data_IF_590976741309
#
_entry.id   IF_590976741309
#
_cell.length_a   1.000
_cell.length_b   1.000
_cell.length_c   1.000
_cell.angle_alpha   90.00
_cell.angle_beta   90.00
_cell.angle_gamma   90.00
#
_symmetry.space_group_name_H-M   'P 1'
#
loop_
_entity.id
_entity.type
_entity.pdbx_description
1 polymer ?
#
# COMPACT_ATOMS: atom_id res chain seq x y z
N UNK A 1 37.88 -27.15 0.99
CA UNK A 1 37.62 -25.55 1.25
C UNK A 1 36.72 -24.82 1.82
N UNK A 2 36.60 -23.81 2.62
CA UNK A 2 35.17 -23.33 2.97
C UNK A 2 35.03 -22.20 2.24
N UNK A 3 33.40 -21.81 2.09
CA UNK A 3 33.17 -20.61 1.44
C UNK A 3 33.60 -20.33 0.02
N UNK A 4 31.88 -20.65 -0.59
CA UNK A 4 30.91 -19.73 -0.52
C UNK A 4 29.77 -20.41 -1.18
N UNK A 5 28.68 -20.23 0.65
CA UNK A 5 27.30 -20.72 -0.22
C UNK A 5 26.71 -19.68 -0.58
N UNK A 6 26.82 -19.48 -1.97
CA UNK A 6 26.52 -18.12 -2.64
C UNK A 6 24.24 -18.84 -2.72
N UNK A 7 23.67 -17.84 -1.61
CA UNK A 7 22.41 -18.24 -1.53
C UNK A 7 21.48 -18.40 -2.90
N UNK A 8 21.07 -19.25 -3.18
CA UNK A 8 20.25 -19.42 -4.17
C UNK A 8 19.63 -18.47 -4.57
N UNK A 9 19.11 -17.81 -5.55
CA UNK A 9 18.85 -16.74 -5.94
C UNK A 9 16.96 -16.82 -6.39
N UNK A 10 16.68 -17.93 -5.50
CA UNK A 10 15.26 -18.47 -5.59
C UNK A 10 14.65 -18.73 -3.92
N UNK A 11 15.34 -18.28 -3.24
CA UNK A 11 14.68 -18.65 -1.87
C UNK A 11 13.45 -17.55 -1.63
N UNK A 12 13.45 -16.54 -2.04
CA UNK A 12 12.74 -15.54 -2.06
C UNK A 12 11.04 -15.64 -2.24
N UNK A 13 10.71 -16.31 -3.55
CA UNK A 13 9.38 -16.44 -4.03
C UNK A 13 9.36 -18.28 -3.39
N UNK A 14 10.41 -18.78 -2.47
CA UNK A 14 10.14 -20.27 -2.26
C UNK A 14 9.16 -19.78 -1.04
N UNK A 15 7.89 -20.46 -0.29
CA UNK A 15 6.76 -21.13 0.29
C UNK A 15 6.47 -19.96 1.84
N UNK A 16 8.21 -19.41 1.92
CA UNK A 16 8.04 -18.68 3.22
C UNK A 16 7.97 -17.13 2.66
N UNK A 17 7.77 -16.78 1.55
CA UNK A 17 7.39 -15.48 1.01
C UNK A 17 5.73 -15.00 0.83
N UNK A 18 5.89 -15.98 0.24
CA UNK A 18 3.98 -16.36 -0.08
C UNK A 18 3.35 -16.33 1.65
N UNK A 19 4.25 -17.13 2.41
CA UNK A 19 3.63 -17.29 3.87
C UNK A 19 3.49 -15.81 4.79
N UNK A 20 4.73 -15.23 4.50
CA UNK A 20 4.98 -13.95 5.10
C UNK A 20 4.20 -12.84 5.11
N UNK A 21 4.11 -12.98 3.34
CA UNK A 21 2.77 -11.94 2.65
C UNK A 21 1.56 -12.09 2.59
N UNK A 22 0.71 -13.37 3.16
CA UNK A 22 -0.14 -13.60 3.41
C UNK A 22 -0.56 -13.63 5.08
N UNK A 23 0.12 -13.61 5.97
CA UNK A 23 0.20 -13.38 7.23
C UNK A 23 -0.20 -12.00 7.35
N UNK A 24 1.26 -11.27 6.69
CA UNK A 24 0.91 -9.46 6.93
C UNK A 24 -0.41 -9.30 6.18
N UNK A 25 -1.03 -9.50 5.15
CA UNK A 25 -2.56 -9.36 4.70
C UNK A 25 -3.15 -9.70 5.75
N UNK A 26 -3.26 -11.02 6.76
CA UNK A 26 -4.40 -11.35 7.57
C UNK A 26 -4.34 -10.29 8.54
N UNK A 27 -3.00 -9.93 8.92
CA UNK A 27 -3.01 -9.09 10.28
C UNK A 27 -3.58 -7.72 9.70
N UNK A 28 -2.92 -7.20 8.63
CA UNK A 28 -3.37 -5.98 8.39
C UNK A 28 -4.96 -5.39 7.68
N UNK A 29 -6.01 -6.89 7.13
CA UNK A 29 -6.65 -6.66 7.16
C UNK A 29 -8.01 -7.04 8.33
N UNK A 30 -7.54 -8.02 9.24
CA UNK A 30 -8.04 -8.07 10.56
C UNK A 30 -7.99 -6.64 11.29
N UNK A 31 -7.10 -6.28 11.33
CA UNK A 31 -7.16 -4.62 11.88
C UNK A 31 -7.96 -3.93 11.87
N UNK A 32 -8.11 -3.55 10.31
CA UNK A 32 -9.31 -2.63 9.63
C UNK A 32 -10.62 -3.21 9.97
N UNK A 33 -10.70 -4.33 9.92
CA UNK A 33 -12.13 -5.34 10.68
C UNK A 33 -12.10 -4.80 12.03
N UNK A 34 -10.94 -5.04 12.80
CA UNK A 34 -11.02 -4.55 14.53
C UNK A 34 -11.14 -3.01 14.53
N UNK A 35 -10.65 -1.97 13.51
CA UNK A 35 -11.07 -0.72 13.63
C UNK A 35 -12.48 -0.33 13.44
N UNK A 36 -13.35 -0.53 12.46
CA UNK A 36 -14.75 -0.72 12.34
C UNK A 36 -15.45 -1.32 13.19
N UNK A 37 -14.97 -2.23 13.66
CA UNK A 37 -16.06 -3.37 15.18
C UNK A 37 -15.53 -2.33 16.13
N UNK A 38 -14.67 -1.13 16.08
CA UNK A 38 -14.55 -0.42 17.52
C UNK A 38 -14.93 0.74 17.01
N UNK A 39 -15.01 1.12 16.10
CA UNK A 39 -15.52 2.88 15.64
C UNK A 39 -17.38 2.87 15.87
N UNK A 40 -17.73 3.60 16.52
CA UNK A 40 -18.89 4.57 17.29
C UNK A 40 -19.77 4.33 15.82
N UNK A 41 -21.37 3.94 16.46
CA UNK A 41 -21.86 3.59 15.54
C UNK A 41 -22.52 4.54 14.52
N UNK A 42 -22.80 6.14 15.23
CA UNK A 42 -22.31 7.65 14.61
C UNK A 42 -21.95 7.50 13.25
N UNK A 43 -20.71 7.41 13.58
CA UNK A 43 -19.18 8.03 12.87
C UNK A 43 -18.79 6.85 11.94
N UNK A 44 -19.49 5.92 11.90
CA UNK A 44 -19.34 4.13 11.07
C UNK A 44 -19.98 4.72 9.40
N UNK A 45 -18.94 4.52 8.84
CA UNK A 45 -18.86 4.44 7.20
C UNK A 45 -20.02 3.38 6.79
N UNK A 46 -20.40 3.82 6.07
CA UNK A 46 -21.71 2.46 5.26
C UNK A 46 -20.48 1.60 4.47
N UNK A 47 -21.56 0.67 4.76
CA UNK A 47 -20.69 -0.58 3.96
C UNK A 47 -20.14 -0.31 2.79
N UNK A 48 -21.49 0.13 2.11
CA UNK A 48 -20.72 -0.04 0.67
C UNK A 48 -19.65 0.86 0.34
N UNK A 49 -19.53 2.23 0.87
CA UNK A 49 -18.60 3.23 1.19
C UNK A 49 -17.46 2.48 1.01
N UNK A 50 -16.88 1.86 2.43
CA UNK A 50 -16.19 1.43 3.54
C UNK A 50 -15.53 0.15 2.49
N UNK A 51 -16.13 -0.56 1.99
CA UNK A 51 -16.20 -1.62 0.77
C UNK A 51 -15.10 -0.92 -0.60
N UNK A 52 -15.86 0.18 -0.82
CA UNK A 52 -15.01 1.06 -2.40
C UNK A 52 -13.80 1.64 -1.97
N UNK A 53 -13.93 1.95 -0.32
CA UNK A 53 -12.47 2.52 -0.23
C UNK A 53 -11.19 1.90 0.23
N UNK A 54 -11.40 0.67 0.60
CA UNK A 54 -10.68 -0.94 1.00
C UNK A 54 -10.27 -1.65 0.11
N UNK A 55 -11.32 -1.46 -1.11
CA UNK A 55 -10.97 -1.78 -2.56
C UNK A 55 -10.22 -0.90 -3.43
N UNK A 56 -9.86 0.44 -2.81
CA UNK A 56 -8.94 1.14 -3.64
C UNK A 56 -7.57 0.67 -3.14
N UNK A 57 -7.55 0.49 -1.67
CA UNK A 57 -6.03 0.47 -0.99
C UNK A 57 -5.82 -0.86 -1.33
N UNK A 58 -6.53 -1.67 -1.58
CA UNK A 58 -6.49 -3.31 -1.99
C UNK A 58 -5.67 -2.94 -3.37
N UNK A 59 -6.39 -2.56 -4.46
CA UNK A 59 -5.62 -2.13 -5.85
C UNK A 59 -4.43 -2.07 -6.23
N UNK A 60 -4.19 -0.58 -4.88
CA UNK A 60 -3.03 -0.33 -4.90
C UNK A 60 -1.93 -0.92 -4.53
N UNK A 61 -1.97 -1.51 -3.28
CA UNK A 61 -1.36 -2.74 -3.05
C UNK A 61 -0.55 -3.62 -3.74
N UNK A 62 -2.22 -4.17 -4.84
CA UNK A 62 -1.67 -5.17 -5.80
C UNK A 62 -1.09 -4.31 -7.29
N UNK A 63 -1.22 -3.07 -7.50
CA UNK A 63 -0.21 -2.33 -8.43
C UNK A 63 1.72 -2.28 -8.11
N UNK A 64 1.39 -1.99 -6.78
CA UNK A 64 2.95 -1.68 -6.57
C UNK A 64 3.41 -3.24 -6.00
N UNK A 65 2.55 -4.08 -5.67
CA UNK A 65 3.98 -5.48 -5.55
C UNK A 65 3.76 -6.20 -7.13
N UNK A 66 3.26 -5.88 -7.94
CA UNK A 66 3.50 -6.46 -9.57
C UNK A 66 4.88 -5.16 -10.18
N UNK A 67 4.65 -4.35 -9.48
CA UNK A 67 5.73 -3.20 -9.92
C UNK A 67 6.80 -3.17 -9.22
N UNK A 68 6.73 -3.49 -7.68
CA UNK A 68 8.09 -4.07 -7.22
C UNK A 68 8.45 -5.72 -7.41
N UNK A 69 7.83 -6.99 -8.18
CA UNK A 69 8.15 -8.07 -8.63
C UNK A 69 9.44 -7.56 -10.02
N UNK A 70 8.41 -6.45 -10.70
CA UNK A 70 8.94 -6.81 -11.82
C UNK A 70 10.53 -5.37 -11.70
N UNK A 71 10.80 -4.71 -10.79
CA UNK A 71 12.10 -4.29 -10.27
C UNK A 71 13.11 -5.16 -10.17
N UNK A 72 12.45 -6.13 -9.12
CA UNK A 72 13.24 -7.11 -8.49
C UNK A 72 13.54 -7.81 -9.41
N UNK A 73 13.06 -8.23 -10.60
CA UNK A 73 13.54 -9.13 -11.57
C UNK A 73 15.19 -8.45 -12.49
N UNK A 74 15.48 -6.95 -12.43
CA UNK A 74 15.61 -6.40 -13.03
C UNK A 74 16.87 -5.64 -12.35
N UNK A 75 16.68 -6.26 -10.87
CA UNK A 75 18.19 -5.47 -10.13
C UNK A 75 18.94 -7.03 -9.48
N UNK A 76 19.59 -7.36 -10.24
CA UNK A 76 20.81 -8.43 -9.36
C UNK A 76 21.39 -8.32 -7.86
N UNK A 77 20.52 -8.21 -6.98
CA UNK A 77 20.42 -7.35 -5.47
C UNK A 77 19.57 -8.54 -4.77
N UNK A 78 20.34 -8.63 -3.34
CA UNK A 78 19.69 -9.18 -2.20
C UNK A 78 17.86 -9.26 -2.21
N UNK A 79 17.32 -9.69 -2.86
CA UNK A 79 15.32 -9.46 -3.30
C UNK A 79 15.31 -9.46 -1.89
N UNK A 80 15.20 -9.90 -0.65
CA UNK A 80 14.80 -9.12 0.26
C UNK A 80 15.23 -8.00 0.79
N UNK A 81 16.46 -7.69 0.96
CA UNK A 81 16.73 -5.97 0.97
C UNK A 81 16.24 -4.69 0.23
N UNK A 82 16.13 -5.25 -1.03
CA UNK A 82 15.37 -4.26 -2.23
C UNK A 82 14.25 -4.36 -1.88
N UNK A 83 13.04 -5.62 -1.62
CA UNK A 83 11.72 -5.09 -1.42
C UNK A 83 11.39 -4.80 -0.11
N UNK A 84 12.23 -4.83 0.81
CA UNK A 84 12.38 -4.12 1.89
C UNK A 84 12.39 -2.45 2.01
N UNK A 85 13.16 -2.75 1.55
CA UNK A 85 13.80 -0.64 0.98
C UNK A 85 12.23 -0.29 0.40
N UNK A 86 12.04 -0.72 -1.19
CA UNK A 86 10.86 -0.54 -1.96
C UNK A 86 9.41 -0.37 -1.16
N UNK A 87 9.28 -1.24 -0.35
CA UNK A 87 8.10 -1.21 0.52
C UNK A 87 7.98 0.54 1.73
N UNK A 88 9.77 0.45 2.01
CA UNK A 88 10.00 1.17 2.97
C UNK A 88 10.03 2.46 2.55
N UNK A 89 10.24 2.58 1.47
CA UNK A 89 10.95 4.02 -0.01
C UNK A 89 9.37 4.14 -0.19
N UNK A 90 8.18 2.97 -0.62
CA UNK A 90 6.89 3.35 -1.27
C UNK A 90 6.14 4.02 -0.15
N UNK A 91 5.87 3.50 1.17
CA UNK A 91 5.14 3.51 2.72
C UNK A 91 5.88 5.53 3.10
N UNK A 92 6.71 6.12 2.50
CA UNK A 92 7.51 7.09 2.93
C UNK A 92 7.50 8.35 1.51
N UNK A 93 7.85 7.62 0.78
CA UNK A 93 8.05 8.56 -0.60
C UNK A 93 6.45 8.49 -1.30
N UNK A 94 6.05 7.20 -1.36
CA UNK A 94 4.64 7.00 -1.91
C UNK A 94 3.74 8.11 -1.29
N UNK A 95 3.75 8.42 -0.06
CA UNK A 95 3.04 8.42 0.93
C UNK A 95 3.09 10.46 0.51
N UNK A 96 4.11 10.57 0.62
CA UNK A 96 4.79 12.19 0.16
C UNK A 96 4.48 12.75 -0.99
N UNK A 97 4.35 11.99 -2.22
CA UNK A 97 4.10 12.25 -2.91
C UNK A 97 2.78 12.31 -3.61
N UNK A 98 1.61 11.72 -2.65
CA UNK A 98 0.67 11.32 -2.74
C UNK A 98 -0.03 12.83 -1.96
N UNK A 99 0.67 13.20 -0.67
CA UNK A 99 0.41 14.00 -0.08
C UNK A 99 0.28 15.48 -0.53
N UNK A 100 1.93 15.74 -1.74
CA UNK A 100 2.27 17.03 -2.19
C UNK A 100 1.23 17.06 -3.53
N UNK A 101 0.45 15.80 -4.32
CA UNK A 101 -0.25 16.04 -4.78
C UNK A 101 -1.71 16.52 -4.67
N UNK A 102 -2.27 15.83 -3.66
CA UNK A 102 -3.77 16.38 -3.09
C UNK A 102 -3.22 17.69 -2.31
N UNK A 103 -2.25 18.59 -1.85
CA UNK A 103 -1.96 19.58 -1.93
C UNK A 103 -1.82 20.79 -2.69
N UNK A 104 -1.19 20.40 -3.89
CA UNK A 104 -1.33 21.04 -5.13
C UNK A 104 -2.76 20.69 -6.53
N UNK A 105 -3.52 19.79 -5.87
CA UNK A 105 -4.88 19.71 -7.23
C UNK A 105 -6.14 20.48 -5.85
N UNK A 106 -5.51 20.41 -4.30
CA UNK A 106 -6.35 21.26 -3.40
C UNK A 106 -6.48 22.48 -3.63
N UNK A 107 -5.22 23.04 -3.79
CA UNK A 107 -4.51 24.57 -4.24
C UNK A 107 -5.36 24.73 -5.50
N UNK A 108 -4.42 24.57 -6.86
CA UNK A 108 -5.49 24.16 -8.24
C UNK A 108 -7.15 24.51 -7.93
N UNK A 109 -7.84 23.47 -7.27
CA UNK A 109 -9.28 23.83 -7.21
C UNK A 109 -9.54 24.95 -6.75
N UNK A 110 -9.44 25.48 -5.25
CA UNK A 110 -9.52 26.61 -4.63
C UNK A 110 -8.91 27.95 -5.75
N UNK A 111 -8.30 27.92 -6.62
CA UNK A 111 -8.31 28.80 -7.15
C UNK A 111 -9.15 28.83 -8.31
N UNK A 112 -9.49 28.21 -8.63
CA UNK A 112 -10.22 27.82 -9.88
C UNK A 112 -11.54 27.97 -9.64
N UNK A 113 -12.15 27.94 -8.52
CA UNK A 113 -13.55 28.03 -7.73
C UNK A 113 -13.96 26.85 -8.57
N UNK A 114 -14.27 25.43 -8.96
CA UNK A 114 -14.79 24.38 -8.88
C UNK A 114 -15.61 23.93 -7.92
N UNK A 115 -16.82 24.36 -7.54
CA UNK A 115 -17.80 23.99 -6.78
C UNK A 115 -18.38 22.28 -6.59
N UNK A 116 -18.11 21.97 -7.74
CA UNK A 116 -18.29 20.18 -8.31
C UNK A 116 -17.39 19.23 -7.53
N UNK A 117 -15.57 20.10 -6.66
CA UNK A 117 -14.88 18.84 -6.47
C UNK A 117 -14.80 19.50 -5.41
N UNK A 118 -15.56 20.03 -4.48
CA UNK A 118 -15.94 19.95 -2.84
C UNK A 118 -16.11 19.07 -2.34
N UNK A 119 -14.87 17.57 -2.31
CA UNK A 119 -15.29 16.33 -1.75
C UNK A 119 -15.20 17.14 -0.13
N UNK A 120 -16.13 16.80 0.39
CA UNK A 120 -16.35 17.18 1.73
C UNK A 120 -17.51 17.59 2.39
N UNK A 121 -18.77 18.17 1.88
CA UNK A 121 -19.45 18.32 2.14
C UNK A 121 -20.65 17.04 1.81
N UNK A 122 -20.86 15.83 3.01
CA UNK A 122 -22.00 15.08 2.98
C UNK A 122 -22.53 15.37 3.98
N UNK A 123 -23.99 16.54 4.25
CA UNK A 123 -24.92 16.72 4.60
C UNK A 123 -25.35 16.12 5.43
#
# INVERSE_FOLDING_TARGET
>A
GPGDRGCENGALMDRFGIFLQGLLGVVAFSTLMLKRFREPKHERRPWRIWFLDTSKQAIGMLFIHFANVYLSDLTEEDPCSLYLINFLLDATLGMLLIYIGIRAVSSIVEWQQWDSLRFGEYG
#
